data_IF_192328503835
#
_entry.id   IF_192328503835
#
_cell.length_a   1.000
_cell.length_b   1.000
_cell.length_c   1.000
_cell.angle_alpha   90.00
_cell.angle_beta   90.00
_cell.angle_gamma   90.00
#
_symmetry.space_group_name_H-M   'P 1'
#
loop_
_entity.id
_entity.type
_entity.pdbx_description
1 polymer ?
#
# COMPACT_ATOMS: atom_id res chain seq x y z
N UNK A 1 3.77 32.25 3.44
CA UNK A 1 4.75 32.78 1.84
C UNK A 1 3.09 33.09 1.15
N UNK A 2 3.39 34.22 0.81
CA UNK A 2 2.26 35.20 0.08
C UNK A 2 2.52 34.69 -1.39
N UNK A 3 0.91 33.92 -1.76
CA UNK A 3 1.04 33.46 -2.90
C UNK A 3 0.23 34.56 -4.34
N UNK A 4 0.99 34.71 -5.13
CA UNK A 4 1.10 35.64 -6.05
C UNK A 4 0.93 35.26 -7.52
N UNK A 5 0.15 36.02 -8.50
CA UNK A 5 -0.26 35.88 -9.68
C UNK A 5 1.04 35.66 -10.44
N UNK A 6 2.11 36.57 -10.48
CA UNK A 6 3.67 36.76 -11.13
C UNK A 6 4.12 35.07 -10.47
N UNK A 7 4.37 34.51 -9.50
CA UNK A 7 4.86 33.41 -9.38
C UNK A 7 4.20 31.84 -9.64
N UNK A 8 2.72 32.19 -10.05
CA UNK A 8 1.58 31.03 -10.97
C UNK A 8 1.91 31.03 -12.62
N UNK A 9 2.22 32.47 -13.07
CA UNK A 9 2.76 32.83 -14.24
C UNK A 9 3.87 31.87 -14.69
N UNK A 10 5.04 32.24 -13.77
CA UNK A 10 6.17 31.20 -13.77
C UNK A 10 6.32 29.48 -14.09
N UNK A 11 5.08 29.11 -13.33
CA UNK A 11 4.87 27.70 -13.58
C UNK A 11 4.13 26.90 -14.90
N UNK A 12 3.93 28.08 -15.83
CA UNK A 12 3.31 27.50 -17.22
C UNK A 12 1.94 26.79 -16.50
N UNK A 13 0.89 27.37 -15.70
CA UNK A 13 -0.35 26.82 -15.64
C UNK A 13 -1.31 26.84 -17.35
N UNK A 14 -1.98 25.64 -17.17
CA UNK A 14 -3.21 25.89 -18.15
C UNK A 14 -3.69 26.96 -18.46
N UNK A 15 -4.25 27.34 -19.79
CA UNK A 15 -4.42 28.58 -19.61
C UNK A 15 -5.98 28.96 -19.43
N UNK A 16 -6.90 28.20 -19.00
CA UNK A 16 -7.69 28.08 -18.06
C UNK A 16 -7.97 28.32 -17.01
N UNK A 17 -6.90 27.91 -16.43
CA UNK A 17 -6.84 27.38 -15.18
C UNK A 17 -6.31 29.09 -14.63
N UNK A 18 -5.32 28.86 -15.30
CA UNK A 18 -4.44 30.51 -14.90
C UNK A 18 -5.26 31.90 -14.75
N UNK A 19 -6.47 31.44 -16.23
CA UNK A 19 -7.51 32.82 -16.39
C UNK A 19 -8.28 32.74 -15.07
N UNK A 20 -9.00 32.05 -15.04
CA UNK A 20 -9.73 31.69 -13.54
C UNK A 20 -8.76 31.95 -12.42
N UNK A 21 -7.95 31.57 -12.37
CA UNK A 21 -6.90 32.30 -10.97
C UNK A 21 -7.08 33.48 -11.03
N UNK A 22 -6.58 34.16 -11.99
CA UNK A 22 -6.21 35.90 -11.88
C UNK A 22 -7.17 37.11 -11.13
N UNK A 23 -8.55 36.06 -12.19
CA UNK A 23 -10.09 36.68 -12.02
C UNK A 23 -10.84 36.56 -10.09
N UNK A 24 -10.61 35.26 -9.74
CA UNK A 24 -11.10 34.67 -8.14
C UNK A 24 -10.00 34.67 -7.25
N UNK A 25 -9.23 34.97 -7.70
CA UNK A 25 -7.63 35.10 -6.27
C UNK A 25 -7.34 36.26 -6.07
N UNK A 26 -7.15 37.14 -5.19
CA UNK A 26 -6.29 37.98 -5.22
C UNK A 26 -4.95 38.00 -4.91
N UNK A 27 -4.06 38.91 -5.17
CA UNK A 27 -2.74 38.70 -5.13
C UNK A 27 -2.54 38.95 -3.15
N UNK A 28 -1.71 38.48 -2.77
CA UNK A 28 -1.41 37.72 -1.51
C UNK A 28 -2.17 37.08 -0.48
N UNK A 29 -3.16 36.83 -0.94
CA UNK A 29 -4.37 35.26 -0.52
C UNK A 29 -3.52 34.77 0.16
N UNK A 30 -3.67 33.48 1.07
CA UNK A 30 -2.78 32.31 1.69
C UNK A 30 -2.86 31.36 1.15
N UNK A 31 -2.22 30.87 0.73
CA UNK A 31 -1.22 29.47 -0.23
C UNK A 31 -2.29 28.57 -0.06
N UNK A 32 -3.31 28.31 1.18
CA UNK A 32 -4.21 27.56 1.84
C UNK A 32 -5.53 27.65 1.37
N UNK A 33 -6.01 29.29 1.45
CA UNK A 33 -7.50 30.02 0.77
C UNK A 33 -7.44 29.73 -0.59
N UNK A 34 -6.37 30.08 -0.87
CA UNK A 34 -6.22 29.50 -2.72
C UNK A 34 -6.92 28.08 -3.08
N UNK A 35 -6.09 26.87 -2.45
CA UNK A 35 -6.01 26.00 -2.49
C UNK A 35 -7.77 25.43 -1.95
N UNK A 36 -8.97 26.44 -1.03
CA UNK A 36 -9.87 26.25 -0.83
C UNK A 36 -10.93 27.17 -1.40
N UNK A 37 -10.48 27.61 -2.28
CA UNK A 37 -11.18 28.63 -2.94
C UNK A 37 -11.75 28.03 -4.62
N UNK A 38 -10.48 27.25 -4.93
CA UNK A 38 -10.19 26.43 -6.06
C UNK A 38 -11.31 24.85 -5.91
N UNK A 39 -11.11 24.20 -4.89
CA UNK A 39 -12.15 23.07 -4.20
C UNK A 39 -13.50 23.75 -4.15
N UNK A 40 -13.92 24.75 -3.72
CA UNK A 40 -15.00 25.30 -3.68
C UNK A 40 -15.93 25.64 -4.52
N UNK A 41 -14.86 26.18 -6.12
CA UNK A 41 -15.08 25.89 -7.50
C UNK A 41 -15.09 24.78 -7.79
N UNK A 42 -14.70 23.62 -7.17
CA UNK A 42 -15.32 22.50 -8.06
C UNK A 42 -14.44 22.16 -9.19
N UNK A 43 -13.24 22.74 -8.79
CA UNK A 43 -11.58 22.92 -9.74
C UNK A 43 -10.44 22.22 -9.24
N UNK A 44 -10.80 20.85 -8.45
CA UNK A 44 -10.38 20.03 -7.64
C UNK A 44 -9.19 19.93 -8.39
N UNK A 45 -8.88 19.42 -9.88
CA UNK A 45 -7.87 19.23 -10.39
C UNK A 45 -7.08 20.43 -10.49
N UNK A 46 -7.19 21.36 -10.73
CA UNK A 46 -6.12 22.86 -10.35
C UNK A 46 -5.54 22.79 -8.80
N UNK A 47 -6.30 22.81 -8.22
CA UNK A 47 -5.43 22.86 -6.73
C UNK A 47 -4.84 21.34 -6.39
N UNK A 48 -4.89 20.16 -7.08
CA UNK A 48 -4.27 19.23 -6.87
C UNK A 48 -2.64 19.30 -7.69
N UNK A 49 -3.07 19.85 -8.69
CA UNK A 49 -1.99 20.77 -9.71
C UNK A 49 -1.07 21.92 -9.05
N UNK A 50 -1.73 22.73 -8.36
CA UNK A 50 -1.24 23.84 -7.70
C UNK A 50 -0.24 23.29 -6.59
N UNK A 51 -0.68 22.14 -5.28
CA UNK A 51 -0.60 21.55 -4.39
C UNK A 51 0.67 20.76 -4.78
N UNK A 52 1.15 20.30 -5.91
CA UNK A 52 2.40 19.46 -6.66
C UNK A 52 3.05 20.54 -6.90
N UNK A 53 2.98 21.95 -7.57
CA UNK A 53 4.07 22.37 -8.38
C UNK A 53 4.85 23.25 -7.22
N UNK A 54 4.12 23.64 -6.09
CA UNK A 54 4.18 24.49 -4.68
C UNK A 54 4.73 23.66 -3.45
N UNK A 55 4.45 22.24 -3.83
CA UNK A 55 4.50 21.19 -2.41
C UNK A 55 3.72 21.31 -1.31
N UNK A 56 4.24 20.87 -0.13
CA UNK A 56 3.76 20.98 0.98
C UNK A 56 3.56 22.24 2.41
N UNK A 57 2.96 22.63 2.83
CA UNK A 57 2.79 23.82 3.80
C UNK A 57 3.47 22.90 5.49
N UNK A 58 3.83 23.39 6.62
CA UNK A 58 4.01 23.30 7.89
C UNK A 58 2.50 23.46 8.67
N UNK A 59 1.98 23.71 7.89
CA UNK A 59 0.29 24.00 8.53
C UNK A 59 -0.61 22.77 9.17
N UNK A 60 -0.89 22.68 10.22
CA UNK A 60 -1.59 21.52 10.57
C UNK A 60 -3.40 22.27 11.04
N UNK A 61 -4.08 21.56 10.33
CA UNK A 61 -5.54 21.50 10.60
C UNK A 61 -6.31 20.36 11.49
N UNK A 62 -6.56 20.71 12.78
CA UNK A 62 -7.49 20.69 13.76
C UNK A 62 -9.08 20.28 13.23
N UNK A 63 -9.45 19.30 13.50
CA UNK A 63 -11.15 19.07 13.48
C UNK A 63 -11.55 17.99 14.48
N UNK A 64 -12.57 18.07 14.49
CA UNK A 64 -13.18 17.60 15.44
C UNK A 64 -13.85 15.84 14.74
N UNK A 65 -14.55 16.15 13.32
CA UNK A 65 -14.96 15.76 12.27
C UNK A 65 -14.68 16.16 10.84
N UNK A 66 -14.78 15.52 9.72
CA UNK A 66 -14.52 16.06 8.39
C UNK A 66 -15.57 15.71 7.42
N UNK A 67 -16.49 16.10 7.05
CA UNK A 67 -17.28 15.67 5.88
C UNK A 67 -17.44 16.94 5.23
N UNK A 68 -16.91 16.20 3.91
CA UNK A 68 -17.17 17.62 2.52
C UNK A 68 -16.99 16.60 1.52
N UNK A 69 -17.38 17.80 -0.26
CA UNK A 69 -17.18 17.24 -1.61
C UNK A 69 -15.74 16.59 -1.32
N UNK A 70 -14.94 17.20 -1.04
CA UNK A 70 -13.48 16.93 -1.36
C UNK A 70 -12.47 17.92 -0.51
N UNK A 71 -11.35 17.18 -0.10
CA UNK A 71 -10.46 17.99 0.83
C UNK A 71 -8.98 18.31 -0.41
N UNK A 72 -8.39 19.41 0.17
CA UNK A 72 -7.09 19.55 -0.46
C UNK A 72 -6.25 20.23 0.64
N UNK A 73 -5.24 20.28 1.67
CA UNK A 73 -4.69 20.44 2.35
C UNK A 73 -3.30 20.77 2.02
N UNK A 74 -2.92 21.84 2.19
CA UNK A 74 -1.08 21.38 1.88
C UNK A 74 -0.37 20.89 3.27
N UNK A 75 -0.97 21.05 4.53
CA UNK A 75 0.11 20.78 5.47
C UNK A 75 -0.53 19.14 6.12
N UNK A 76 -0.57 19.43 7.46
CA UNK A 76 -1.09 18.08 7.89
C UNK A 76 -2.42 18.23 8.58
N UNK A 77 -3.38 17.46 8.33
CA UNK A 77 -4.35 17.15 8.92
C UNK A 77 -4.63 16.14 10.01
N UNK A 78 -5.56 16.62 11.20
CA UNK A 78 -5.59 15.75 12.21
C UNK A 78 -7.09 15.98 12.87
N UNK A 79 -8.23 15.16 12.51
CA UNK A 79 -9.51 15.01 13.12
C UNK A 79 -9.63 14.04 13.86
N UNK A 80 -10.20 14.01 14.89
CA UNK A 80 -10.37 13.20 16.40
C UNK A 80 -11.40 11.97 16.06
N UNK A 81 -12.66 12.25 15.21
CA UNK A 81 -13.29 11.28 15.12
C UNK A 81 -13.13 11.20 13.10
N UNK A 82 -14.01 10.61 12.72
CA UNK A 82 -13.87 10.27 11.20
C UNK A 82 -13.76 11.21 10.37
N UNK A 83 -13.50 10.60 8.87
CA UNK A 83 -13.45 12.02 7.53
C UNK A 83 -14.41 10.99 6.81
N UNK A 84 -15.05 11.88 6.28
CA UNK A 84 -15.91 10.93 5.56
C UNK A 84 -15.92 12.03 4.07
N UNK A 85 -15.66 12.05 2.66
CA UNK A 85 -15.19 12.81 1.71
C UNK A 85 -15.91 12.26 0.60
N UNK A 86 -16.71 12.98 0.08
CA UNK A 86 -17.16 12.06 -1.35
C UNK A 86 -16.02 12.10 -3.03
N UNK A 87 -15.18 12.99 -2.54
CA UNK A 87 -14.37 13.28 -3.56
C UNK A 87 -13.25 12.50 -3.19
N UNK A 88 -11.92 13.39 -3.86
CA UNK A 88 -11.15 13.55 -2.69
C UNK A 88 -10.19 14.05 -2.18
N UNK A 89 -9.42 12.86 -1.16
CA UNK A 89 -8.33 13.49 -0.02
C UNK A 89 -7.38 13.53 -0.31
N UNK A 90 -6.45 14.83 -0.14
CA UNK A 90 -5.14 15.16 -0.78
C UNK A 90 -4.48 16.24 0.22
N UNK A 91 -3.80 15.47 0.89
CA UNK A 91 -2.84 15.85 2.49
C UNK A 91 -1.81 16.11 1.47
N UNK A 92 -1.22 17.16 1.85
CA UNK A 92 0.51 17.48 1.32
C UNK A 92 1.59 16.92 1.94
N UNK A 93 0.91 16.40 3.77
CA UNK A 93 1.45 15.92 4.48
C UNK A 93 0.81 14.62 5.50
N UNK A 94 1.05 14.57 6.54
CA UNK A 94 0.63 13.78 7.28
C UNK A 94 -1.31 13.44 7.37
N UNK A 95 -2.06 12.41 7.02
CA UNK A 95 -3.73 12.38 7.44
C UNK A 95 -3.35 11.57 8.42
N UNK A 96 -4.17 12.39 9.50
CA UNK A 96 -4.66 11.28 10.93
C UNK A 96 -5.81 11.49 11.65
N UNK A 97 -6.27 10.62 11.31
CA UNK A 97 -8.07 10.34 12.28
C UNK A 97 -8.17 9.17 13.20
N UNK A 98 -8.87 10.20 14.30
CA UNK A 98 -8.72 8.93 15.28
C UNK A 98 -9.98 7.76 15.26
N UNK A 99 -11.03 8.06 13.98
CA UNK A 99 -11.90 7.18 13.34
C UNK A 99 -11.47 6.67 12.34
N UNK A 100 -12.32 6.43 11.36
CA UNK A 100 -12.45 5.57 10.04
C UNK A 100 -12.02 6.71 8.94
N UNK A 101 -11.63 6.36 8.03
CA UNK A 101 -11.18 7.41 6.93
C UNK A 101 -11.98 6.71 5.63
N UNK A 102 -13.49 6.94 4.85
CA UNK A 102 -13.81 7.28 3.33
C UNK A 102 -13.69 8.33 2.39
N UNK A 103 -13.52 8.08 1.55
CA UNK A 103 -12.93 8.58 -0.31
C UNK A 103 -14.15 8.17 -0.80
N UNK A 104 -14.60 8.56 -1.73
CA UNK A 104 -15.38 8.20 -2.80
C UNK A 104 -14.53 8.52 -3.84
N UNK A 105 -13.25 8.89 -4.17
CA UNK A 105 -12.44 9.15 -5.14
C UNK A 105 -10.76 8.23 -4.81
N UNK A 106 -10.35 8.99 -4.12
CA UNK A 106 -8.52 9.21 -3.79
C UNK A 106 -8.44 9.35 -2.27
N UNK A 107 -7.54 9.01 -1.37
CA UNK A 107 -6.90 9.11 -0.16
C UNK A 107 -5.13 9.42 -0.85
N UNK A 108 -4.73 10.52 -0.92
CA UNK A 108 -3.47 10.86 -0.97
C UNK A 108 -3.18 11.53 0.66
N UNK A 109 -1.91 11.34 0.98
CA UNK A 109 -0.80 11.84 1.64
C UNK A 109 0.24 11.85 1.84
N UNK A 110 0.80 12.90 1.41
CA UNK A 110 2.51 12.78 1.33
C UNK A 110 3.51 12.38 2.07
N UNK A 111 2.91 12.53 3.31
CA UNK A 111 3.47 11.65 4.50
C UNK A 111 2.59 10.44 4.98
N UNK A 112 2.72 10.33 6.16
CA UNK A 112 2.14 9.18 7.03
C UNK A 112 0.37 9.30 6.67
N UNK A 113 -0.19 8.04 7.16
CA UNK A 113 -1.71 8.16 7.08
C UNK A 113 -1.89 6.88 8.27
N UNK A 114 -2.60 7.26 8.91
CA UNK A 114 -3.23 6.89 10.51
C UNK A 114 -4.94 6.83 10.85
N UNK A 115 -5.26 6.02 10.85
CA UNK A 115 -6.77 5.75 10.84
C UNK A 115 -7.09 5.04 12.39
N UNK A 116 -7.76 5.82 13.55
CA UNK A 116 -7.85 4.37 14.28
C UNK A 116 -9.17 3.46 14.20
N UNK A 117 -9.70 3.55 12.53
CA UNK A 117 -10.45 2.39 12.42
C UNK A 117 -10.51 2.24 10.93
N UNK A 118 -11.75 1.69 9.80
CA UNK A 118 -11.49 1.21 8.60
C UNK A 118 -10.44 2.11 7.76
N UNK A 119 -10.07 1.87 7.02
CA UNK A 119 -9.73 2.78 5.48
C UNK A 119 -10.23 2.42 4.37
N UNK A 120 -11.29 3.48 3.78
CA UNK A 120 -11.96 2.57 2.71
C UNK A 120 -11.68 3.82 1.34
N UNK A 121 -11.38 3.63 0.32
CA UNK A 121 -10.67 4.21 -0.77
C UNK A 121 -11.78 3.51 -2.25
N UNK A 122 -12.27 4.50 -2.83
CA UNK A 122 -13.50 3.97 -3.67
C UNK A 122 -12.55 3.95 -5.18
N UNK A 123 -11.56 4.58 -5.03
CA UNK A 123 -10.22 4.21 -6.30
C UNK A 123 -8.68 4.34 -5.24
N UNK A 124 -7.62 5.21 -6.09
CA UNK A 124 -6.33 4.58 -5.68
C UNK A 124 -6.22 5.29 -3.92
N UNK A 125 -5.27 4.49 -3.34
CA UNK A 125 -4.66 5.09 -2.12
C UNK A 125 -3.14 5.24 -1.52
N UNK A 126 -3.11 6.58 -1.72
CA UNK A 126 -1.45 6.34 -1.79
C UNK A 126 -0.82 7.30 -0.28
N UNK A 127 -0.03 7.02 0.60
CA UNK A 127 0.61 7.37 1.20
C UNK A 127 2.01 7.03 0.78
N UNK A 128 3.00 8.01 1.25
CA UNK A 128 4.08 8.84 1.10
C UNK A 128 4.78 7.81 2.30
N UNK A 129 4.82 7.79 3.17
CA UNK A 129 5.35 6.99 4.47
C UNK A 129 4.61 6.24 5.12
N UNK A 130 4.12 5.93 6.11
CA UNK A 130 3.39 4.80 6.97
C UNK A 130 2.25 5.06 6.81
N UNK A 131 1.64 3.79 6.18
CA UNK A 131 0.49 3.85 6.48
C UNK A 131 -0.10 2.53 7.57
N UNK A 132 -0.94 3.30 9.00
CA UNK A 132 -1.40 2.37 10.16
C UNK A 132 -2.66 2.41 10.02
N UNK A 133 -3.29 1.61 10.44
CA UNK A 133 -5.04 1.35 10.82
C UNK A 133 -5.16 0.52 12.01
N UNK A 134 -5.72 0.72 12.84
CA UNK A 134 -6.05 -0.01 13.59
C UNK A 134 -7.05 -1.10 13.28
N UNK A 135 -7.69 -1.14 12.27
CA UNK A 135 -8.70 -2.35 11.68
C UNK A 135 -8.04 -2.70 10.56
N UNK A 136 -8.96 -2.69 9.48
CA UNK A 136 -8.64 -3.11 7.92
C UNK A 136 -8.59 -1.82 7.03
N UNK A 137 -7.80 -2.40 5.96
CA UNK A 137 -8.17 -1.33 4.29
C UNK A 137 -8.92 -1.90 2.96
N UNK A 138 -9.41 -1.26 2.86
CA UNK A 138 -10.07 -1.56 1.29
C UNK A 138 -10.08 -0.66 0.21
N UNK A 139 -9.32 -0.97 -1.02
CA UNK A 139 -9.57 -0.56 -1.72
C UNK A 139 -9.45 -0.35 -3.20
N UNK A 140 -10.31 0.08 -4.12
CA UNK A 140 -10.66 -0.36 -5.26
C UNK A 140 -9.60 -0.47 -6.65
N UNK A 141 -8.80 0.86 -6.20
CA UNK A 141 -7.71 0.49 -7.23
C UNK A 141 -6.46 -0.16 -6.89
N UNK A 142 -5.47 0.76 -6.79
CA UNK A 142 -4.33 0.51 -6.13
C UNK A 142 -4.02 0.98 -4.68
N UNK A 143 -2.82 0.50 -4.33
CA UNK A 143 -2.68 0.81 -2.75
C UNK A 143 -1.18 0.80 -2.62
N UNK A 144 -0.58 1.84 -2.75
CA UNK A 144 1.27 2.46 -2.61
C UNK A 144 1.58 3.05 -1.30
N UNK A 145 2.27 2.80 -0.74
CA UNK A 145 2.79 2.98 0.81
C UNK A 145 4.38 3.01 1.16
N UNK A 146 4.89 3.81 0.61
CA UNK A 146 5.85 4.19 0.65
C UNK A 146 6.92 3.50 1.60
N UNK A 147 6.80 4.10 2.97
CA UNK A 147 7.18 3.32 4.13
C UNK A 147 6.66 1.60 4.61
N UNK A 148 6.58 1.81 5.51
CA UNK A 148 5.61 0.34 6.18
C UNK A 148 4.50 0.61 6.34
N UNK A 149 3.35 -0.59 5.77
CA UNK A 149 1.78 -1.01 5.78
C UNK A 149 1.86 -1.61 7.03
N UNK A 150 0.79 -1.42 8.74
CA UNK A 150 0.56 -1.98 9.07
C UNK A 150 -1.83 -1.53 9.16
N UNK A 151 -1.95 -3.20 9.35
CA UNK A 151 -3.11 -3.10 9.37
C UNK A 151 -3.49 -4.40 10.15
N UNK A 152 -4.31 -4.30 11.34
CA UNK A 152 -4.82 -5.09 12.40
C UNK A 152 -5.61 -5.97 11.91
N UNK A 153 -6.40 -5.76 10.88
CA UNK A 153 -7.35 -6.69 10.14
C UNK A 153 -7.35 -6.94 8.65
N UNK A 154 -7.80 -7.10 7.86
CA UNK A 154 -7.99 -7.27 6.28
C UNK A 154 -7.11 -5.92 5.57
N UNK A 155 -6.58 -6.39 4.77
CA UNK A 155 -6.22 -5.77 3.85
C UNK A 155 -6.72 -6.31 2.38
N UNK A 156 -7.37 -5.24 1.52
CA UNK A 156 -8.43 -5.78 0.60
C UNK A 156 -7.85 -4.52 -0.68
N UNK A 157 -7.48 -5.35 -1.51
CA UNK A 157 -7.10 -4.59 -2.55
C UNK A 157 -7.03 -4.63 -4.04
N UNK A 158 -8.23 -4.24 -4.84
CA UNK A 158 -8.65 -4.51 -6.23
C UNK A 158 -7.65 -3.97 -7.21
N UNK A 159 -6.99 -3.46 -6.88
CA UNK A 159 -5.30 -3.31 -7.97
C UNK A 159 -4.23 -3.60 -7.20
N UNK A 160 -2.86 -3.23 -7.31
CA UNK A 160 -2.18 -3.60 -7.34
C UNK A 160 -1.68 -2.60 -5.52
N UNK A 161 -1.09 -3.75 -4.89
CA UNK A 161 -0.36 -3.51 -3.64
C UNK A 161 1.04 -3.33 -3.24
N UNK A 162 1.93 -2.13 -3.33
CA UNK A 162 2.75 -1.78 -3.39
C UNK A 162 3.38 -0.95 -1.78
N UNK A 163 4.31 -2.16 -1.13
CA UNK A 163 4.84 -1.76 0.20
C UNK A 163 6.58 -1.42 0.27
N UNK A 164 7.08 -0.23 0.35
CA UNK A 164 8.67 0.16 0.06
C UNK A 164 9.29 -0.45 1.12
N UNK A 165 8.88 -0.80 2.62
CA UNK A 165 9.42 -1.59 3.64
C UNK A 165 8.77 -2.93 3.73
N UNK A 166 8.41 -3.06 4.99
CA UNK A 166 7.45 -4.34 5.29
C UNK A 166 6.19 -3.79 5.57
N UNK A 167 5.34 -4.96 5.35
CA UNK A 167 3.54 -5.31 5.33
C UNK A 167 3.48 -5.76 6.46
N UNK A 168 2.75 -5.67 7.52
CA UNK A 168 1.74 -6.25 8.55
C UNK A 168 0.31 -6.62 8.50
N UNK A 169 -0.39 -7.52 8.33
CA UNK A 169 -2.00 -7.83 8.36
C UNK A 169 -1.84 -8.55 9.11
N UNK A 170 -2.92 -7.70 10.19
CA UNK A 170 -3.32 -9.06 11.15
C UNK A 170 -3.96 -10.20 10.69
N UNK A 171 -5.07 -10.00 9.74
CA UNK A 171 -6.17 -11.20 9.20
C UNK A 171 -5.51 -11.46 8.03
N UNK A 172 -6.46 -11.37 6.67
CA UNK A 172 -6.15 -11.78 5.64
C UNK A 172 -5.71 -10.14 4.95
N UNK A 173 -4.61 -11.11 3.71
CA UNK A 173 -4.58 -10.13 2.45
C UNK A 173 -5.44 -10.63 1.12
N UNK A 174 -6.07 -10.26 0.79
CA UNK A 174 -7.03 -10.18 -1.04
C UNK A 174 -6.17 -8.89 -1.49
N UNK A 175 -5.77 -9.48 -2.78
CA UNK A 175 -4.73 -8.38 -3.81
C UNK A 175 -4.92 -8.89 -4.93
N UNK A 176 -5.78 -8.58 -5.62
CA UNK A 176 -6.20 -8.86 -6.77
C UNK A 176 -5.05 -8.67 -8.34
N UNK A 177 -4.31 -7.61 -7.77
CA UNK A 177 -2.97 -7.11 -8.69
C UNK A 177 -2.27 -7.59 -8.02
N UNK A 178 -1.09 -7.52 -8.59
CA UNK A 178 0.43 -7.79 -8.09
C UNK A 178 0.87 -7.07 -6.85
N UNK A 179 1.68 -8.15 -5.61
CA UNK A 179 2.14 -7.60 -4.61
C UNK A 179 3.36 -7.40 -4.55
N UNK A 180 4.17 -6.34 -4.19
CA UNK A 180 5.33 -6.23 -4.02
C UNK A 180 5.70 -4.88 -2.89
N UNK A 181 6.59 -6.27 -1.99
CA UNK A 181 7.15 -5.70 -0.79
C UNK A 181 9.00 -5.25 -0.55
N UNK A 182 8.94 -4.22 -0.69
CA UNK A 182 10.43 -3.57 -0.77
C UNK A 182 11.53 -4.33 0.29
N UNK A 183 10.34 -5.15 1.90
CA UNK A 183 11.25 -6.19 2.57
C UNK A 183 10.66 -7.25 2.93
N UNK A 184 10.24 -7.30 4.26
CA UNK A 184 9.27 -8.77 4.28
C UNK A 184 7.28 -7.79 4.50
N UNK A 185 6.88 -10.03 4.30
CA UNK A 185 5.61 -9.57 4.49
C UNK A 185 5.34 -10.13 5.48
N UNK A 186 4.01 -10.24 6.10
CA UNK A 186 3.54 -10.61 7.19
C UNK A 186 2.33 -10.88 7.26
N UNK A 187 1.52 -11.79 7.28
CA UNK A 187 -0.29 -11.88 7.60
C UNK A 187 -0.61 -12.82 8.21
N UNK A 188 -1.09 -12.39 9.14
CA UNK A 188 -1.88 -13.37 9.95
C UNK A 188 -2.83 -14.84 10.02
N UNK A 189 -3.39 -14.59 8.66
CA UNK A 189 -4.40 -15.34 8.04
C UNK A 189 -3.79 -15.82 7.13
N UNK A 190 -4.81 -15.46 5.90
CA UNK A 190 -4.40 -16.00 4.46
C UNK A 190 -4.55 -14.94 3.91
N UNK A 191 -3.20 -15.29 2.62
CA UNK A 191 -3.10 -14.35 1.10
C UNK A 191 -3.50 -15.41 -0.01
N UNK A 192 -4.60 -14.52 -0.03
CA UNK A 192 -4.98 -14.56 -2.01
C UNK A 192 -4.92 -13.88 -3.18
N UNK A 193 -5.03 -13.84 -3.76
CA UNK A 193 -4.62 -12.98 -5.11
C UNK A 193 -4.17 -13.71 -6.61
N UNK A 194 -4.62 -12.95 -7.53
CA UNK A 194 -4.58 -13.22 -9.11
C UNK A 194 -3.31 -12.87 -9.37
N UNK A 195 -2.42 -11.61 -9.16
CA UNK A 195 -0.77 -11.44 -9.42
C UNK A 195 -0.08 -12.35 -9.17
N UNK A 196 1.28 -11.67 -8.95
CA UNK A 196 2.45 -12.25 -8.39
C UNK A 196 2.58 -11.82 -6.96
N UNK A 197 3.22 -12.52 -6.33
CA UNK A 197 3.39 -11.60 -5.24
C UNK A 197 5.02 -11.74 -4.74
N UNK A 198 5.95 -10.60 -4.64
CA UNK A 198 7.33 -10.32 -4.18
C UNK A 198 7.44 -9.90 -3.14
N UNK A 199 8.54 -10.06 -2.09
CA UNK A 199 9.17 -9.65 -0.95
C UNK A 199 10.90 -10.14 -1.14
N UNK A 200 11.22 -8.28 -0.91
CA UNK A 200 12.78 -8.75 -1.04
C UNK A 200 13.37 -9.46 -0.20
N UNK A 201 12.62 -9.58 1.01
CA UNK A 201 13.06 -10.61 2.27
C UNK A 201 12.20 -11.53 2.48
N UNK A 202 11.72 -11.94 3.73
CA UNK A 202 10.86 -13.02 3.76
C UNK A 202 9.49 -13.02 3.74
N UNK A 203 8.39 -14.31 3.69
CA UNK A 203 7.39 -14.02 3.52
C UNK A 203 6.96 -14.78 4.97
N UNK A 204 5.88 -14.38 5.80
CA UNK A 204 5.31 -15.37 6.63
C UNK A 204 3.91 -15.14 6.93
N UNK A 205 3.47 -16.43 6.42
CA UNK A 205 1.66 -16.64 6.73
C UNK A 205 1.14 -17.19 7.89
N UNK A 206 0.41 -16.60 8.72
CA UNK A 206 -0.41 -17.72 9.23
C UNK A 206 -1.01 -18.69 8.93
N UNK A 207 -1.96 -18.35 7.86
CA UNK A 207 -2.70 -19.47 6.78
C UNK A 207 -2.12 -19.93 5.95
N UNK A 208 -3.08 -20.08 4.87
CA UNK A 208 -2.63 -20.43 3.26
C UNK A 208 -2.39 -19.85 2.58
N UNK A 209 -1.71 -19.77 1.35
CA UNK A 209 -0.73 -18.77 0.18
C UNK A 209 -1.31 -19.57 -0.88
N UNK A 210 -2.28 -18.95 -1.49
CA UNK A 210 -3.46 -18.88 -2.59
C UNK A 210 -3.57 -18.27 -4.09
N UNK A 211 -3.64 -18.72 -5.40
CA UNK A 211 -4.38 -18.23 -6.11
C UNK A 211 -3.06 -16.95 -7.13
N UNK A 212 -2.07 -16.89 -6.32
CA UNK A 212 -1.00 -16.27 -7.13
C UNK A 212 -0.36 -16.47 -8.47
N UNK A 213 0.08 -16.31 -9.08
CA UNK A 213 0.54 -16.69 -10.14
C UNK A 213 2.16 -16.68 -10.26
N UNK A 214 3.01 -15.91 -9.71
CA UNK A 214 4.32 -16.19 -9.09
C UNK A 214 4.60 -15.92 -7.52
N UNK A 215 4.95 -16.88 -7.04
CA UNK A 215 5.88 -16.70 -5.39
C UNK A 215 7.38 -16.61 -5.57
N UNK A 216 7.58 -15.24 -4.99
CA UNK A 216 8.99 -15.13 -4.60
C UNK A 216 9.15 -14.13 -3.67
N UNK A 217 10.28 -14.54 -2.55
CA UNK A 217 10.95 -13.84 -1.52
C UNK A 217 12.59 -13.99 -1.82
N UNK A 218 13.12 -12.72 -1.26
CA UNK A 218 15.12 -13.20 -1.28
C UNK A 218 15.41 -13.82 0.18
N UNK A 219 14.84 -14.04 0.88
CA UNK A 219 15.35 -15.83 1.83
C UNK A 219 14.07 -16.03 1.77
N UNK A 220 13.67 -16.59 3.06
CA UNK A 220 12.45 -17.66 3.50
C UNK A 220 11.21 -17.53 3.27
N UNK A 221 10.18 -18.36 3.00
CA UNK A 221 8.72 -18.35 3.15
C UNK A 221 8.00 -19.49 4.03
N UNK A 222 7.72 -18.83 4.52
CA UNK A 222 6.33 -19.94 5.52
C UNK A 222 5.07 -19.40 5.38
N UNK A 223 4.24 -20.36 5.47
CA UNK A 223 3.11 -20.50 5.39
C UNK A 223 2.58 -21.86 6.49
N UNK A 224 1.73 -21.47 7.35
CA UNK A 224 1.29 -22.45 8.17
C UNK A 224 0.24 -23.63 7.92
N UNK A 225 -0.70 -23.21 6.65
CA UNK A 225 -0.97 -24.37 5.88
C UNK A 225 -0.39 -24.60 4.88
N UNK A 226 -1.19 -24.58 3.36
CA UNK A 226 -0.26 -24.98 1.98
C UNK A 226 -0.32 -23.62 1.08
N UNK A 227 1.20 -24.16 0.54
CA UNK A 227 1.70 -22.66 -0.63
C UNK A 227 1.00 -23.38 -1.94
N UNK A 228 0.23 -22.80 -2.32
CA UNK A 228 0.04 -23.10 -4.13
C UNK A 228 -0.16 -21.95 -4.73
N UNK A 229 0.30 -22.08 -6.02
CA UNK A 229 0.78 -20.85 -6.97
C UNK A 229 0.65 -21.29 -8.00
N UNK A 230 -0.31 -20.88 -9.16
CA UNK A 230 -0.12 -21.03 -10.88
C UNK A 230 0.81 -21.14 -11.51
N UNK A 231 1.98 -20.54 -10.76
CA UNK A 231 3.51 -20.45 -11.30
C UNK A 231 4.65 -20.71 -10.61
N UNK A 232 5.48 -20.26 -11.12
CA UNK A 232 7.03 -21.17 -9.71
C UNK A 232 6.83 -20.24 -8.88
N UNK A 233 7.72 -21.14 -7.71
CA UNK A 233 7.97 -20.67 -6.12
C UNK A 233 9.09 -20.47 -6.00
N UNK A 234 9.64 -19.73 -5.92
CA UNK A 234 11.22 -19.24 -5.29
C UNK A 234 11.25 -18.59 -3.88
N UNK A 235 12.18 -19.18 -3.33
CA UNK A 235 12.72 -18.49 -2.03
C UNK A 235 14.23 -18.46 -1.83
N UNK A 236 14.84 -17.41 -1.53
CA UNK A 236 16.13 -17.47 -1.52
C UNK A 236 17.02 -18.28 -0.56
N UNK A 237 16.15 -18.55 0.59
CA UNK A 237 16.62 -19.46 1.52
C UNK A 237 15.86 -20.89 2.08
N UNK A 238 15.23 -20.94 2.98
CA UNK A 238 13.99 -21.43 3.20
C UNK A 238 12.73 -21.84 2.89
N UNK A 239 12.02 -22.54 2.52
CA UNK A 239 10.41 -22.69 2.27
C UNK A 239 9.61 -24.07 3.54
N UNK A 240 8.66 -23.83 3.62
CA UNK A 240 8.19 -24.22 4.38
C UNK A 240 6.74 -24.23 4.46
N UNK A 241 6.03 -24.80 4.42
CA UNK A 241 3.98 -25.35 4.54
C UNK A 241 3.95 -26.57 5.70
N UNK A 242 2.66 -25.97 6.53
CA UNK A 242 2.32 -26.97 7.48
C UNK A 242 1.86 -28.49 6.81
N UNK A 243 1.14 -28.27 5.45
CA UNK A 243 0.42 -28.73 4.38
C UNK A 243 1.26 -29.11 3.59
N UNK A 244 0.95 -28.63 2.19
CA UNK A 244 1.48 -28.91 0.69
C UNK A 244 1.89 -27.55 0.48
N UNK A 245 2.81 -28.33 -0.61
CA UNK A 245 3.57 -27.34 -1.99
C UNK A 245 3.35 -27.53 -2.77
N UNK A 246 2.44 -26.77 -3.85
CA UNK A 246 2.13 -27.09 -5.32
C UNK A 246 2.82 -25.42 -5.90
N UNK A 247 3.69 -26.03 -6.96
CA UNK A 247 3.33 -25.12 -8.47
C UNK A 247 2.64 -25.21 -9.13
N UNK A 248 2.19 -23.94 -10.27
CA UNK A 248 1.59 -24.87 -11.30
C UNK A 248 2.42 -25.18 -12.50
N UNK A 249 1.31 -26.21 -13.34
CA UNK A 249 1.99 -27.19 -14.52
C UNK A 249 3.37 -26.48 -15.58
N UNK A 250 3.94 -27.12 -15.30
CA UNK A 250 5.34 -26.88 -15.69
C UNK A 250 6.79 -26.13 -15.28
N UNK A 251 5.86 -25.38 -14.48
CA UNK A 251 6.48 -24.64 -13.44
C UNK A 251 7.54 -25.54 -12.58
N UNK A 252 8.42 -24.83 -11.72
CA UNK A 252 9.30 -25.46 -10.93
C UNK A 252 9.61 -24.76 -9.20
N UNK A 253 9.69 -25.57 -8.43
CA UNK A 253 9.62 -25.27 -6.56
C UNK A 253 11.17 -24.60 -6.72
N UNK A 254 11.97 -23.32 -6.33
CA UNK A 254 13.25 -23.15 -5.93
C UNK A 254 13.60 -22.67 -4.47
N UNK A 255 14.18 -23.42 -3.50
CA UNK A 255 14.47 -22.91 -2.34
C UNK A 255 15.57 -23.01 -2.53
N UNK A 256 16.87 -22.34 -1.54
CA UNK A 256 18.28 -22.25 -1.26
C UNK A 256 18.70 -20.88 -2.96
N UNK A 257 18.02 -20.35 -3.26
CA UNK A 257 18.19 -20.01 -4.43
C UNK A 257 19.77 -19.11 -4.03
N UNK A 258 19.60 -18.38 -2.80
CA UNK A 258 20.68 -17.73 -2.60
C UNK A 258 21.47 -18.35 -1.32
N UNK A 259 21.76 -19.52 -1.57
CA UNK A 259 22.51 -19.88 -0.17
C UNK A 259 23.35 -21.11 -0.98
N UNK A 260 24.54 -21.56 -0.96
CA UNK A 260 25.44 -22.25 -1.11
C UNK A 260 25.27 -24.38 -1.37
N UNK A 261 25.46 -24.24 -1.96
CA UNK A 261 25.05 -25.93 -2.32
C UNK A 261 25.46 -26.75 -0.81
N UNK A 262 27.01 -26.63 -0.43
CA UNK A 262 27.21 -27.37 0.94
C UNK A 262 26.35 -26.72 1.82
N UNK A 263 25.61 -25.65 2.00
CA UNK A 263 25.48 -25.44 2.96
C UNK A 263 23.18 -25.44 2.58
N UNK A 264 22.83 -26.50 1.80
CA UNK A 264 21.51 -27.06 1.78
C UNK A 264 20.98 -27.61 2.99
N UNK A 265 21.18 -28.29 3.54
CA UNK A 265 20.72 -28.90 4.62
C UNK A 265 20.71 -28.12 5.77
N UNK A 266 21.30 -26.73 5.98
CA UNK A 266 20.95 -26.42 7.32
C UNK A 266 20.30 -24.98 6.63
N UNK A 267 20.30 -24.30 5.43
CA UNK A 267 19.95 -23.07 5.27
C UNK A 267 19.34 -23.21 4.12
N UNK A 268 19.29 -24.29 3.16
CA UNK A 268 18.04 -24.22 2.43
C UNK A 268 17.02 -25.25 2.70
N UNK A 269 16.58 -25.38 3.50
CA UNK A 269 15.19 -26.49 3.54
C UNK A 269 14.07 -26.19 3.39
N UNK A 270 13.57 -27.38 2.70
CA UNK A 270 11.93 -27.31 2.35
C UNK A 270 11.04 -28.47 3.24
N UNK A 271 10.08 -27.67 3.93
CA UNK A 271 9.23 -28.56 4.64
C UNK A 271 7.94 -28.26 4.18
N UNK A 272 7.19 -29.75 4.31
CA UNK A 272 5.88 -29.56 3.51
C UNK A 272 5.70 -31.46 4.34
N UNK A 273 4.23 -31.87 3.85
CA UNK A 273 3.95 -32.93 4.58
C UNK A 273 4.43 -34.24 3.48
N UNK A 274 4.56 -34.02 2.39
CA UNK A 274 4.52 -34.70 1.32
C UNK A 274 6.36 -33.91 0.20
N UNK A 275 7.22 -34.55 -0.19
CA UNK A 275 7.93 -33.73 -1.37
C UNK A 275 7.30 -33.16 -2.39
N UNK A 276 7.41 -31.86 -2.22
CA UNK A 276 6.70 -31.22 -3.22
C UNK A 276 6.94 -31.86 -4.35
N UNK A 277 6.03 -31.90 -5.39
CA UNK A 277 5.99 -32.40 -6.96
C UNK A 277 6.95 -30.87 -7.44
N UNK A 278 7.74 -31.33 -8.31
CA UNK A 278 8.55 -30.22 -8.94
C UNK A 278 9.64 -29.43 -8.55
N UNK A 279 10.08 -29.67 -7.23
CA UNK A 279 11.24 -29.24 -6.43
C UNK A 279 12.43 -29.46 -7.51
N UNK A 280 12.60 -28.08 -7.55
CA UNK A 280 14.30 -28.19 -8.41
C UNK A 280 15.19 -27.76 -7.55
N UNK A 281 15.26 -27.13 -6.54
CA UNK A 281 16.86 -26.47 -5.89
C UNK A 281 16.30 -26.63 -4.03
N UNK A 282 17.14 -27.32 -3.68
CA UNK A 282 16.86 -27.12 -1.96
C UNK A 282 16.06 -28.52 -1.27
N UNK A 283 16.57 -28.67 -0.03
CA UNK A 283 16.68 -29.98 0.52
C UNK A 283 15.28 -30.45 1.03
N UNK A 284 14.40 -31.16 0.63
CA UNK A 284 13.43 -31.46 1.71
C UNK A 284 13.80 -32.39 3.07
N UNK A 285 13.01 -31.55 3.72
CA UNK A 285 13.49 -32.54 5.60
C UNK A 285 12.50 -33.23 5.78
N UNK A 286 11.13 -33.49 5.13
CA UNK A 286 10.01 -34.09 6.03
C UNK A 286 8.88 -33.07 6.15
N UNK A 287 8.09 -33.37 6.64
CA UNK A 287 6.81 -32.85 7.43
C UNK A 287 7.56 -31.59 8.44
N UNK A 288 6.51 -30.58 7.84
CA UNK A 288 7.02 -29.76 8.87
C UNK A 288 6.59 -30.04 10.49
N UNK A 289 7.78 -29.48 11.12
CA UNK A 289 7.11 -29.74 12.39
C UNK A 289 6.75 -28.19 12.93
N UNK A 290 5.13 -27.94 12.91
CA UNK A 290 4.85 -26.61 13.38
C UNK A 290 4.37 -26.70 15.07
#
# INVERSE_FOLDING_TARGET
MEFTKQFLRAKSPCANGFRWFVRHVEDGVGYQQALDQLVAAGRVDDALWLLGQFGPSNAVLHLDSLEAESLVFAGTVQVRGGIEVDGVIHVGRSLHSGGGIRAGRAIVAGEDIRAGAHIHSDGRLHCGGHLRTDWGVQVQESLHCGGDLRAAWDVVCHGALSVGASAFVGQDLLVHGGIDCGKSLRVGGHVSGEGSLRAGQGIVVGGAISGLTHLEAGWGIKAGECIHTQGAIKAGESLSAGEDIRAGEGYGIFAGLNVQEPAWEVCAQVWAQQPPAGLRSGVWMGPCAI
#
